data_IF_475458116494
#
_entry.id   IF_475458116494
#
_cell.length_a   1.000
_cell.length_b   1.000
_cell.length_c   1.000
_cell.angle_alpha   90.00
_cell.angle_beta   90.00
_cell.angle_gamma   90.00
#
_symmetry.space_group_name_H-M   'P 1'
#
loop_
_entity.id
_entity.type
_entity.pdbx_description
1 polymer ?
#
# COMPACT_ATOMS: atom_id res chain seq x y z
N UNK A 1 -2.64 47.61 -42.92
CA UNK A 1 -3.18 46.39 -42.18
C UNK A 1 -2.55 45.22 -42.15
N UNK A 2 -2.14 44.59 -41.04
CA UNK A 2 -1.41 43.85 -40.49
C UNK A 2 -2.18 42.79 -39.43
N UNK A 3 -2.65 42.12 -39.39
CA UNK A 3 -2.97 41.44 -37.95
C UNK A 3 -2.07 40.67 -37.36
N UNK A 4 -1.54 40.74 -36.36
CA UNK A 4 -0.93 40.32 -35.25
C UNK A 4 -1.82 39.14 -34.70
N UNK A 5 -0.75 37.75 -34.82
CA UNK A 5 -0.98 36.52 -34.43
C UNK A 5 -1.23 36.45 -32.92
N UNK A 6 -2.09 36.27 -31.82
CA UNK A 6 -2.24 35.78 -30.61
C UNK A 6 -1.99 34.28 -30.87
N UNK A 7 -0.31 33.73 -29.94
CA UNK A 7 -0.51 32.37 -29.69
C UNK A 7 -1.44 32.16 -28.91
N UNK A 8 -2.14 30.80 -28.48
CA UNK A 8 -2.70 30.85 -27.60
C UNK A 8 -1.51 30.49 -26.55
N UNK A 9 -1.52 30.95 -24.70
CA UNK A 9 -1.05 30.34 -23.77
C UNK A 9 -1.42 28.81 -23.62
N UNK A 10 -0.59 28.20 -24.03
CA UNK A 10 -0.83 26.57 -23.04
C UNK A 10 -0.82 26.65 -21.86
N UNK A 11 -1.97 26.64 -20.79
CA UNK A 11 -1.99 26.36 -19.30
C UNK A 11 -1.63 25.24 -19.60
N UNK A 12 -0.41 24.97 -18.75
CA UNK A 12 0.13 23.28 -18.06
C UNK A 12 -0.78 22.79 -17.45
N UNK A 13 -1.77 21.93 -18.06
CA UNK A 13 -2.78 20.95 -17.06
C UNK A 13 -1.84 20.01 -16.27
N UNK A 14 -1.72 19.26 -15.28
CA UNK A 14 -1.42 18.37 -14.22
C UNK A 14 -1.41 17.50 -14.70
N UNK A 15 -2.77 17.12 -15.44
CA UNK A 15 -3.22 15.57 -15.40
C UNK A 15 -2.60 14.95 -16.67
N UNK A 16 -1.45 15.48 -17.23
CA UNK A 16 -0.85 14.53 -18.47
C UNK A 16 0.32 13.48 -18.23
N UNK A 17 0.82 13.52 -16.37
CA UNK A 17 1.93 13.03 -16.37
C UNK A 17 1.75 11.48 -15.27
N UNK A 18 0.23 11.56 -15.86
CA UNK A 18 -0.16 9.89 -14.86
C UNK A 18 -1.13 9.23 -15.81
N UNK A 19 -0.56 9.25 -17.09
CA UNK A 19 -1.30 7.82 -17.51
C UNK A 19 -0.27 6.88 -17.35
N UNK A 20 -0.81 5.52 -17.17
CA UNK A 20 -0.16 4.20 -16.77
C UNK A 20 0.68 4.20 -18.07
N UNK A 21 1.82 3.82 -18.37
CA UNK A 21 2.71 2.93 -19.08
C UNK A 21 2.55 1.50 -17.74
N UNK A 22 1.80 0.39 -18.63
CA UNK A 22 2.15 -0.64 -17.93
C UNK A 22 3.68 -1.10 -18.49
N UNK A 23 4.56 -1.15 -17.65
CA UNK A 23 5.57 -1.46 -17.18
C UNK A 23 6.80 -0.47 -18.44
N UNK A 24 7.40 0.80 -18.04
CA UNK A 24 8.90 0.59 -18.23
C UNK A 24 10.00 0.19 -17.10
N UNK A 25 10.93 -0.42 -17.58
CA UNK A 25 11.49 -1.09 -16.56
C UNK A 25 12.09 0.25 -15.93
N UNK A 26 12.87 0.51 -14.65
CA UNK A 26 13.55 1.67 -13.58
C UNK A 26 14.76 2.28 -14.91
N UNK A 27 14.35 3.05 -16.01
CA UNK A 27 14.82 3.71 -16.36
C UNK A 27 15.09 4.85 -16.48
N UNK A 28 15.52 5.53 -14.89
CA UNK A 28 15.77 6.65 -14.35
C UNK A 28 17.34 6.61 -15.01
N UNK A 29 17.63 7.71 -15.19
CA UNK A 29 18.99 8.07 -14.90
C UNK A 29 19.44 8.71 -13.92
N UNK A 30 20.41 8.25 -13.45
CA UNK A 30 21.21 8.50 -11.84
C UNK A 30 21.21 10.09 -11.68
N UNK A 31 20.29 11.10 -12.64
CA UNK A 31 20.80 12.59 -12.37
C UNK A 31 19.44 13.28 -12.03
N UNK A 32 18.57 11.83 -11.76
CA UNK A 32 16.83 12.60 -11.76
C UNK A 32 16.97 12.74 -9.88
N UNK A 33 15.68 13.61 -9.66
CA UNK A 33 15.94 13.60 -8.09
C UNK A 33 15.31 12.49 -7.57
N UNK A 34 14.57 11.71 -8.40
CA UNK A 34 14.24 10.18 -7.93
C UNK A 34 15.37 9.17 -7.49
N UNK A 35 16.31 9.35 -7.96
CA UNK A 35 17.67 8.68 -7.60
C UNK A 35 18.03 9.38 -5.88
N UNK A 36 17.57 10.60 -5.05
CA UNK A 36 17.90 10.93 -3.57
C UNK A 36 16.90 9.69 -3.08
N UNK A 37 16.12 9.66 -3.70
CA UNK A 37 15.36 8.92 -2.93
C UNK A 37 15.67 7.52 -2.83
N UNK A 38 15.71 7.03 -3.73
CA UNK A 38 16.19 5.73 -3.95
C UNK A 38 17.83 5.08 -3.40
N UNK A 39 18.83 5.99 -2.79
CA UNK A 39 19.63 6.28 -2.19
C UNK A 39 19.62 6.10 -1.38
N UNK A 40 19.16 7.22 -0.54
CA UNK A 40 18.63 7.62 0.97
C UNK A 40 17.41 5.86 1.53
N UNK A 41 16.66 5.73 0.67
CA UNK A 41 16.00 4.44 1.28
C UNK A 41 17.24 3.17 1.04
N UNK A 42 17.91 3.20 0.31
CA UNK A 42 18.37 2.05 0.16
C UNK A 42 19.65 1.78 1.22
N UNK A 43 20.57 2.69 1.55
CA UNK A 43 21.61 3.32 2.16
C UNK A 43 21.38 3.81 3.37
N UNK A 44 20.46 4.61 4.12
CA UNK A 44 20.17 5.08 5.14
C UNK A 44 20.87 5.98 5.60
N UNK A 45 21.54 5.43 7.39
CA UNK A 45 22.31 6.18 7.81
C UNK A 45 24.07 5.57 7.64
N UNK A 46 23.73 4.71 6.91
CA UNK A 46 25.50 3.94 5.98
C UNK A 46 25.89 4.60 4.75
N UNK A 47 24.79 5.78 4.30
CA UNK A 47 25.16 6.19 2.55
C UNK A 47 26.80 6.50 2.66
N UNK A 48 27.33 7.05 3.04
CA UNK A 48 28.71 7.37 3.23
C UNK A 48 29.28 5.92 2.39
N UNK A 49 28.96 4.42 3.37
CA UNK A 49 29.82 3.69 3.04
C UNK A 49 29.10 2.59 1.60
N UNK A 50 27.85 2.45 1.48
CA UNK A 50 27.45 2.64 0.18
C UNK A 50 28.28 2.77 -1.10
N UNK A 51 28.32 4.64 -0.96
CA UNK A 51 29.01 5.05 -1.88
C UNK A 51 30.41 5.30 -1.96
N UNK A 52 31.37 4.49 -1.23
CA UNK A 52 32.40 4.23 -1.25
C UNK A 52 32.63 2.69 -1.61
N UNK A 53 31.77 2.17 -1.58
CA UNK A 53 31.62 0.74 -2.08
C UNK A 53 31.29 0.42 -3.27
N UNK A 54 30.06 0.76 -3.70
CA UNK A 54 29.48 1.09 -4.81
C UNK A 54 29.91 2.28 -5.87
N UNK A 55 30.84 3.09 -5.24
CA UNK A 55 31.29 4.17 -6.07
C UNK A 55 29.93 4.99 -6.76
N UNK A 56 30.41 5.66 -7.85
CA UNK A 56 29.61 6.86 -8.36
C UNK A 56 28.97 5.90 -10.08
N UNK A 57 28.41 4.53 -9.87
CA UNK A 57 27.89 3.89 -10.75
C UNK A 57 26.95 4.90 -11.38
N UNK A 58 27.03 4.85 -12.79
CA UNK A 58 26.17 5.52 -13.68
C UNK A 58 25.06 4.91 -13.85
N UNK A 59 24.71 4.27 -13.54
CA UNK A 59 23.18 3.40 -13.54
C UNK A 59 22.66 3.50 -12.29
N UNK A 60 21.49 3.75 -12.39
CA UNK A 60 20.56 2.64 -10.97
C UNK A 60 20.79 1.82 -10.97
N UNK A 61 20.32 1.39 -11.55
CA UNK A 61 20.21 -0.42 -11.32
C UNK A 61 21.31 -0.94 -10.42
N UNK A 62 22.74 -0.77 -11.35
CA UNK A 62 23.83 -1.29 -11.33
C UNK A 62 24.03 -1.00 -10.02
N UNK A 63 23.29 0.39 -9.50
CA UNK A 63 23.98 0.84 -8.30
C UNK A 63 23.20 -0.11 -6.67
N UNK A 64 21.91 0.43 -7.60
CA UNK A 64 20.74 -0.75 -6.38
C UNK A 64 21.39 -1.84 -6.33
N UNK A 65 21.77 -2.82 -7.32
CA UNK A 65 22.20 -4.38 -7.26
C UNK A 65 23.61 -4.52 -6.31
N UNK A 66 24.67 -3.22 -6.41
CA UNK A 66 25.63 -3.51 -5.92
C UNK A 66 25.48 -2.92 -4.12
N UNK A 67 24.24 -2.23 -4.04
CA UNK A 67 24.26 -1.92 -2.51
C UNK A 67 23.64 -3.02 -1.65
N UNK A 68 22.75 -4.14 -2.59
CA UNK A 68 22.18 -5.09 -1.90
C UNK A 68 22.89 -5.78 -1.71
N UNK A 69 24.08 -5.97 -2.14
CA UNK A 69 25.07 -6.82 -2.45
C UNK A 69 26.03 -6.41 -1.15
N UNK A 70 26.09 -5.15 -0.83
CA UNK A 70 27.01 -4.76 -0.05
C UNK A 70 26.32 -4.92 1.28
N UNK A 71 24.98 -4.99 1.67
CA UNK A 71 24.12 -4.68 2.50
C UNK A 71 24.03 -6.19 3.39
N UNK A 72 23.67 -7.08 2.23
CA UNK A 72 23.22 -8.27 2.76
C UNK A 72 24.04 -9.71 2.22
N UNK A 73 25.44 -9.36 1.69
CA UNK A 73 26.30 -10.62 1.78
C UNK A 73 26.98 -11.02 2.68
N UNK A 74 26.79 -10.72 3.70
CA UNK A 74 27.37 -11.76 4.62
C UNK A 74 26.08 -12.66 5.29
N UNK A 75 24.82 -12.70 4.57
CA UNK A 75 23.58 -13.87 4.78
C UNK A 75 22.99 -13.89 3.44
N UNK A 76 23.49 -15.16 2.83
CA UNK A 76 23.06 -15.31 1.10
C UNK A 76 21.98 -15.77 1.09
N UNK A 77 20.89 -16.21 2.38
CA UNK A 77 19.73 -16.27 2.63
C UNK A 77 18.76 -14.92 2.12
N UNK A 78 19.23 -14.07 2.93
CA UNK A 78 18.46 -12.71 2.72
C UNK A 78 18.80 -12.10 1.61
N UNK A 79 20.23 -12.23 1.29
CA UNK A 79 20.65 -11.64 0.44
C UNK A 79 19.62 -11.98 -1.42
N UNK A 80 19.70 -13.68 -1.72
CA UNK A 80 18.93 -13.93 -2.43
C UNK A 80 17.29 -13.74 -2.62
N UNK A 81 16.81 -13.43 -1.36
CA UNK A 81 15.33 -12.95 -1.43
C UNK A 81 15.77 -11.28 -1.58
N UNK A 82 16.18 -10.72 -1.02
CA UNK A 82 16.60 -9.33 -1.33
C UNK A 82 17.04 -8.50 -3.07
N UNK A 83 18.38 -9.56 -3.45
CA UNK A 83 17.88 -9.53 -4.76
C UNK A 83 16.54 -10.11 -5.37
N UNK A 84 15.75 -10.97 -5.33
CA UNK A 84 14.95 -11.41 -5.51
C UNK A 84 13.43 -10.31 -6.04
N UNK A 85 13.53 -9.81 -4.57
CA UNK A 85 12.56 -8.40 -4.19
C UNK A 85 12.80 -7.27 -5.31
N UNK A 86 14.28 -6.97 -5.27
CA UNK A 86 14.73 -5.88 -6.56
C UNK A 86 15.28 -6.63 -7.88
N UNK A 87 15.20 -7.38 -8.39
CA UNK A 87 15.14 -8.17 -10.00
C UNK A 87 14.20 -8.34 -10.50
N UNK A 88 12.85 -9.38 -9.81
CA UNK A 88 11.29 -9.29 -10.02
C UNK A 88 10.69 -8.14 -10.08
N UNK A 89 10.24 -7.54 -8.60
CA UNK A 89 9.37 -6.48 -8.30
C UNK A 89 10.05 -5.38 -8.75
N UNK A 90 11.56 -4.76 -9.18
CA UNK A 90 12.09 -3.60 -8.98
C UNK A 90 11.63 -2.93 -7.33
N UNK A 91 11.59 -3.43 -6.45
CA UNK A 91 11.04 -2.98 -5.45
C UNK A 91 12.49 -3.10 -4.11
N UNK A 92 13.25 -2.12 -3.64
CA UNK A 92 14.37 -1.33 -2.86
C UNK A 92 13.92 -1.98 -1.67
N UNK A 93 15.07 -3.16 -1.13
CA UNK A 93 15.11 -3.43 0.27
C UNK A 93 16.09 -2.85 1.18
N UNK A 94 15.57 -1.84 1.40
CA UNK A 94 16.98 -1.11 2.42
C UNK A 94 16.21 -0.57 3.71
N UNK A 95 16.92 0.19 4.31
CA UNK A 95 16.93 0.35 5.99
C UNK A 95 16.27 1.72 6.13
N UNK A 96 16.50 3.05 4.94
CA UNK A 96 16.77 4.54 4.91
C UNK A 96 17.56 5.16 6.60
N UNK A 97 17.37 5.88 6.33
CA UNK A 97 17.55 6.79 7.46
C UNK A 97 17.20 6.87 9.04
N UNK A 98 17.27 6.92 9.60
CA UNK A 98 17.19 6.96 11.37
C UNK A 98 15.96 7.83 11.29
N UNK A 99 14.21 8.19 11.37
CA UNK A 99 13.92 8.81 11.50
C UNK A 99 12.93 9.05 12.77
N UNK A 100 12.49 10.04 13.03
CA UNK A 100 11.35 10.31 14.42
C UNK A 100 10.15 10.25 13.02
N UNK A 101 9.13 9.11 13.94
CA UNK A 101 8.15 9.12 13.06
C UNK A 101 7.10 9.67 14.01
N UNK A 102 6.46 10.76 13.33
CA UNK A 102 4.57 11.43 14.00
C UNK A 102 4.14 9.51 13.65
N UNK A 103 3.55 8.94 14.80
CA UNK A 103 2.65 7.76 15.24
C UNK A 103 0.68 8.20 15.22
N UNK A 104 0.73 9.48 14.68
CA UNK A 104 -0.02 9.79 15.33
C UNK A 104 -0.49 10.09 16.94
N UNK A 105 -1.84 8.75 17.13
CA UNK A 105 -1.72 8.92 18.93
C UNK A 105 -1.10 8.18 19.45
N UNK A 106 -0.17 7.13 18.90
CA UNK A 106 1.05 6.78 19.63
C UNK A 106 2.48 7.38 19.88
N UNK A 107 2.43 8.93 19.28
CA UNK A 107 3.56 9.77 19.51
C UNK A 107 4.26 9.88 18.88
N UNK A 108 5.35 10.44 18.87
CA UNK A 108 6.30 10.66 18.54
C UNK A 108 7.66 9.43 18.72
N UNK A 109 7.94 9.08 17.70
CA UNK A 109 8.83 7.88 17.92
C UNK A 109 10.33 7.82 17.18
N UNK A 110 10.87 6.91 17.93
CA UNK A 110 12.17 7.02 17.23
C UNK A 110 12.32 5.53 16.28
N UNK A 111 12.89 5.55 15.20
CA UNK A 111 13.36 4.30 14.44
C UNK A 111 15.09 4.36 14.51
N UNK A 112 15.08 2.84 14.54
CA UNK A 112 16.33 2.14 14.06
C UNK A 112 16.80 1.65 12.82
N UNK A 113 17.20 2.09 11.77
CA UNK A 113 17.74 0.90 10.75
C UNK A 113 17.94 -0.56 11.63
N UNK A 114 17.47 -1.52 10.75
CA UNK A 114 17.49 -3.10 10.78
C UNK A 114 17.08 -3.47 9.52
N UNK A 115 18.26 -4.57 8.99
CA UNK A 115 18.42 -5.61 8.16
C UNK A 115 17.20 -6.94 8.24
N UNK A 116 16.56 -7.16 7.72
CA UNK A 116 15.73 -8.40 7.89
C UNK A 116 16.94 -9.44 7.14
N UNK A 117 17.64 -9.96 8.73
CA UNK A 117 18.67 -10.95 8.29
C UNK A 117 18.66 -11.81 9.72
N UNK A 118 19.70 -13.31 9.45
CA UNK A 118 19.31 -14.15 10.36
C UNK A 118 17.72 -14.75 10.92
N UNK A 119 17.40 -13.86 12.40
CA UNK A 119 16.00 -14.87 12.28
C UNK A 119 14.64 -13.91 12.02
N UNK A 120 14.99 -12.92 11.32
CA UNK A 120 14.14 -12.29 10.71
C UNK A 120 14.12 -12.22 9.23
N UNK A 121 15.05 -13.04 8.65
CA UNK A 121 15.19 -13.48 7.70
C UNK A 121 13.46 -13.71 6.38
N UNK A 122 12.75 -14.13 7.49
CA UNK A 122 11.10 -14.86 7.07
C UNK A 122 10.28 -13.58 6.58
N UNK A 123 10.82 -12.43 7.08
CA UNK A 123 10.08 -10.79 6.63
C UNK A 123 10.18 -10.61 5.08
N UNK A 124 11.36 -11.35 4.74
CA UNK A 124 11.77 -10.89 3.09
C UNK A 124 10.87 -11.93 2.28
N UNK A 125 11.40 -13.23 3.06
CA UNK A 125 10.27 -14.65 1.83
C UNK A 125 8.98 -14.14 1.85
N UNK A 126 8.19 -13.44 3.20
CA UNK A 126 6.64 -13.15 3.49
C UNK A 126 6.41 -11.76 2.05
N UNK A 127 7.56 -11.01 2.25
CA UNK A 127 7.27 -9.66 1.20
C UNK A 127 7.73 -9.58 0.18
N UNK A 128 8.11 -10.97 -0.47
CA UNK A 128 8.65 -11.67 -2.04
C UNK A 128 7.51 -12.38 -2.43
N UNK A 129 7.22 -13.44 -1.56
CA UNK A 129 5.88 -14.02 -1.77
C UNK A 129 4.12 -13.25 -1.70
N UNK A 130 4.60 -12.22 -0.89
CA UNK A 130 3.13 -11.49 -0.39
C UNK A 130 2.85 -10.58 -2.01
N UNK A 131 4.17 -9.82 -2.64
CA UNK A 131 3.90 -8.85 -3.57
C UNK A 131 3.80 -9.49 -5.58
N UNK A 132 4.49 -11.22 -5.13
CA UNK A 132 3.71 -12.21 -6.02
C UNK A 132 2.24 -12.23 -6.25
N UNK A 133 1.73 -12.58 -5.01
CA UNK A 133 0.37 -12.78 -4.98
C UNK A 133 -0.49 -11.39 -5.11
N UNK A 134 0.14 -10.37 -5.11
CA UNK A 134 -0.64 -8.99 -4.67
C UNK A 134 -0.79 -8.86 -7.05
N UNK A 135 0.95 -9.12 -7.03
CA UNK A 135 0.61 -8.64 -8.71
C UNK A 135 -0.01 -9.54 -9.72
N UNK A 136 -0.36 -11.57 -9.15
CA UNK A 136 -1.12 -12.14 -9.94
C UNK A 136 -2.57 -11.84 -9.40
N UNK A 137 -2.98 -11.62 -8.67
CA UNK A 137 -4.36 -11.16 -8.52
C UNK A 137 -4.98 -9.99 -9.05
N UNK A 138 -3.69 -8.80 -8.91
CA UNK A 138 -4.55 -7.98 -9.50
C UNK A 138 -4.16 -8.17 -11.51
N UNK A 139 -3.26 -8.12 -11.71
CA UNK A 139 -3.16 -9.37 -13.07
C UNK A 139 -4.14 -9.91 -13.88
N UNK A 140 -4.95 -11.13 -12.85
CA UNK A 140 -6.41 -11.28 -13.15
C UNK A 140 -7.29 -10.82 -13.11
N UNK A 141 -7.62 -9.95 -12.22
CA UNK A 141 -8.25 -8.81 -12.44
C UNK A 141 -8.73 -7.81 -14.29
N UNK A 142 -7.49 -7.45 -14.18
CA UNK A 142 -7.11 -6.78 -15.20
C UNK A 142 -7.17 -7.53 -16.37
N UNK A 143 -7.27 -8.37 -16.60
CA UNK A 143 -7.78 -9.34 -17.94
C UNK A 143 -9.26 -9.16 -17.74
N UNK A 144 -10.14 -9.30 -16.87
CA UNK A 144 -11.69 -9.05 -17.27
C UNK A 144 -12.05 -7.75 -16.72
N UNK A 145 -11.28 -6.95 -16.78
CA UNK A 145 -11.72 -5.38 -17.10
C UNK A 145 -11.84 -4.55 -18.30
N UNK A 146 -12.81 -3.87 -18.32
CA UNK A 146 -12.70 -3.24 -19.95
C UNK A 146 -12.19 -1.96 -19.63
N UNK A 147 -12.25 -0.96 -18.57
CA UNK A 147 -11.11 -0.33 -18.00
C UNK A 147 -9.97 -0.34 -17.55
N UNK A 148 -8.95 0.04 -17.39
CA UNK A 148 -7.44 0.15 -16.91
C UNK A 148 -7.69 0.45 -15.75
N UNK A 149 -7.12 -0.74 -15.21
CA UNK A 149 -6.74 -1.10 -13.65
C UNK A 149 -5.53 -0.17 -13.34
N UNK A 150 -5.90 1.22 -12.92
CA UNK A 150 -5.24 2.25 -11.95
C UNK A 150 -4.26 1.96 -10.79
N UNK A 151 -4.06 1.18 -10.50
CA UNK A 151 -3.38 0.23 -9.02
C UNK A 151 -2.27 -0.05 -9.29
N UNK A 152 -0.94 0.68 -8.78
CA UNK A 152 0.42 0.23 -8.49
C UNK A 152 0.15 -0.68 -7.58
N UNK A 153 0.98 -2.33 -7.94
CA UNK A 153 1.18 -3.54 -6.99
C UNK A 153 2.13 -2.95 -6.38
N UNK A 154 2.81 -2.23 -6.12
CA UNK A 154 4.81 -2.24 -5.46
C UNK A 154 4.83 -1.06 -4.95
N UNK A 155 5.46 -0.74 -3.85
CA UNK A 155 6.02 0.72 -3.46
C UNK A 155 7.47 0.59 -4.56
N UNK A 156 8.35 1.76 -4.50
CA UNK A 156 9.50 1.77 -4.71
C UNK A 156 10.54 1.19 -4.07
N UNK A 157 10.70 1.10 -2.49
CA UNK A 157 11.37 0.78 -1.99
C UNK A 157 10.59 0.20 -0.66
N UNK A 158 11.01 -0.84 0.46
CA UNK A 158 10.53 -1.23 1.45
C UNK A 158 11.84 -0.58 2.28
N UNK A 159 11.78 0.37 3.31
CA UNK A 159 12.65 0.57 4.25
C UNK A 159 12.55 -0.36 5.62
N UNK A 160 13.28 -1.08 5.90
CA UNK A 160 13.23 -1.97 7.26
C UNK A 160 13.67 -1.24 8.44
N UNK A 161 12.93 -1.06 9.58
CA UNK A 161 13.69 -0.24 11.04
C UNK A 161 12.98 -1.36 12.09
N UNK A 162 13.32 -1.18 13.01
CA UNK A 162 12.54 -1.18 14.76
C UNK A 162 12.43 -0.16 15.20
N UNK A 163 11.33 -0.04 16.13
CA UNK A 163 11.67 1.15 17.24
C UNK A 163 11.81 0.91 18.75
N UNK A 164 12.29 1.74 19.38
CA UNK A 164 12.35 0.78 20.73
C UNK A 164 11.75 1.01 21.80
N UNK A 165 10.48 1.39 22.05
CA UNK A 165 9.37 1.00 22.52
C UNK A 165 8.25 2.05 22.58
N UNK A 166 6.81 1.81 21.90
CA UNK A 166 6.47 0.17 21.90
C UNK A 166 6.81 -0.36 20.14
N UNK A 167 6.57 -1.07 19.71
CA UNK A 167 7.09 -2.45 18.65
C UNK A 167 6.16 -1.21 17.55
N UNK A 168 5.75 -0.38 17.89
CA UNK A 168 4.47 0.06 16.69
C UNK A 168 4.88 1.16 15.39
N UNK A 169 4.44 1.84 14.76
CA UNK A 169 3.58 1.04 14.26
C UNK A 169 3.85 -0.44 13.30
N UNK A 170 3.38 -1.06 12.82
CA UNK A 170 3.70 -2.51 12.24
C UNK A 170 4.42 -1.79 10.79
N UNK A 171 3.37 -0.94 9.86
CA UNK A 171 4.18 -0.42 8.43
C UNK A 171 3.84 0.69 8.59
N UNK A 172 4.27 1.47 7.04
CA UNK A 172 3.58 2.91 7.20
C UNK A 172 3.95 3.29 5.64
N UNK A 173 3.15 4.36 5.26
CA UNK A 173 3.63 4.86 3.40
C UNK A 173 3.61 5.90 3.32
N UNK A 174 4.80 6.39 2.69
CA UNK A 174 5.09 8.11 2.48
C UNK A 174 5.93 7.88 1.61
N UNK A 175 6.06 8.77 0.26
CA UNK A 175 6.49 9.22 -0.78
C UNK A 175 7.03 7.98 -1.84
N UNK A 176 6.58 6.72 -1.61
CA UNK A 176 5.82 5.85 -2.34
C UNK A 176 7.15 4.78 -1.83
N UNK A 177 7.51 4.62 -0.45
CA UNK A 177 8.13 3.93 0.14
C UNK A 177 7.35 3.51 1.32
N UNK A 178 7.02 2.01 1.57
CA UNK A 178 6.70 1.42 2.62
C UNK A 178 7.75 1.48 4.20
N UNK A 179 7.65 2.31 5.04
CA UNK A 179 8.23 1.52 6.18
C UNK A 179 7.74 0.41 6.73
N UNK A 180 8.52 -0.77 7.09
CA UNK A 180 8.12 -1.63 7.53
C UNK A 180 9.37 -2.07 9.34
N UNK A 181 7.97 -1.96 9.81
CA UNK A 181 8.85 -2.66 11.47
C UNK A 181 8.80 -4.10 11.55
N UNK A 182 10.08 -4.69 11.62
CA UNK A 182 11.09 -6.27 11.96
C UNK A 182 9.92 -6.81 13.12
N UNK A 183 9.90 -5.50 13.75
CA UNK A 183 9.18 -6.36 15.26
C UNK A 183 7.52 -5.97 15.19
N UNK A 184 6.95 -5.33 14.24
CA UNK A 184 5.35 -4.99 13.91
C UNK A 184 4.70 -5.95 14.60
N UNK A 185 3.56 -5.44 15.55
CA UNK A 185 2.85 -6.59 15.88
C UNK A 185 1.83 -7.44 14.81
N UNK A 186 1.34 -6.85 13.40
CA UNK A 186 0.61 -7.17 12.97
C UNK A 186 1.79 -8.25 11.80
N UNK A 187 2.93 -8.58 12.07
CA UNK A 187 3.35 -9.41 11.11
C UNK A 187 3.71 -10.41 11.58
N UNK A 188 2.57 -11.27 12.38
CA UNK A 188 3.12 -12.50 12.89
C UNK A 188 2.84 -13.68 11.76
N UNK A 189 2.24 -13.69 10.90
CA UNK A 189 2.11 -14.34 9.65
C UNK A 189 2.44 -13.70 8.10
N UNK A 190 2.71 -15.24 7.06
CA UNK A 190 2.60 -14.40 5.87
C UNK A 190 1.63 -13.66 5.16
N UNK A 191 0.54 -14.00 5.78
CA UNK A 191 -0.83 -13.58 5.14
C UNK A 191 -1.50 -12.00 5.59
N UNK A 192 -0.88 -11.86 6.90
CA UNK A 192 -1.12 -10.42 7.73
C UNK A 192 -0.14 -9.38 7.48
N UNK A 193 1.40 -10.38 7.00
CA UNK A 193 2.10 -9.21 6.40
C UNK A 193 1.82 -8.82 4.93
N UNK A 194 1.34 -9.59 3.98
CA UNK A 194 0.83 -9.35 2.68
C UNK A 194 -0.62 -8.45 2.78
N UNK A 195 -1.35 -8.73 4.02
CA UNK A 195 -2.76 -7.43 4.06
C UNK A 195 -1.85 -6.35 4.27
N UNK A 196 -0.84 -6.34 5.14
CA UNK A 196 -0.58 -5.17 6.02
C UNK A 196 -0.12 -4.45 4.88
N UNK A 197 1.31 -5.24 3.71
CA UNK A 197 1.77 -4.31 2.63
C UNK A 197 0.56 -4.27 2.06
N UNK A 198 -0.40 -4.71 1.34
CA UNK A 198 -1.71 -4.35 0.18
C UNK A 198 -1.93 -3.01 0.85
N UNK A 199 -2.45 -2.82 2.44
CA UNK A 199 -3.29 -1.38 2.81
C UNK A 199 -2.11 -0.44 2.43
N UNK A 200 -0.63 -0.56 3.17
CA UNK A 200 0.49 0.52 2.66
C UNK A 200 0.94 0.63 1.68
N UNK A 201 0.30 0.08 0.43
CA UNK A 201 0.63 0.47 -1.11
C UNK A 201 -0.92 1.15 -1.48
N UNK A 202 -1.68 0.51 -0.86
CA UNK A 202 -3.36 1.53 -1.40
C UNK A 202 -3.18 2.87 -1.10
N UNK A 203 -2.32 3.04 0.47
CA UNK A 203 -1.97 4.32 0.90
C UNK A 203 -1.12 5.23 -0.37
N UNK A 204 -0.42 4.64 -0.76
CA UNK A 204 0.57 5.22 -2.09
C UNK A 204 0.11 5.61 -3.25
N UNK A 205 -1.48 4.77 -3.19
CA UNK A 205 -1.72 4.80 -4.77
C UNK A 205 -2.62 5.89 -4.09
N UNK A 206 -3.41 6.20 -3.53
CA UNK A 206 -4.74 6.79 -2.81
C UNK A 206 -3.50 8.57 -2.91
N UNK A 207 -2.45 9.01 -2.30
CA UNK A 207 -1.81 9.87 -2.30
C UNK A 207 -1.23 10.22 -3.93
N UNK A 208 -1.17 8.79 -4.75
CA UNK A 208 -0.61 9.60 -5.89
C UNK A 208 -2.02 9.55 -7.11
N UNK A 209 -3.03 9.23 -6.58
CA UNK A 209 -4.44 9.95 -6.81
C UNK A 209 -4.84 11.47 -6.43
N UNK A 210 -4.19 12.13 -5.65
CA UNK A 210 -4.35 13.27 -4.81
C UNK A 210 -5.15 13.30 -3.81
N UNK A 211 -4.96 12.63 -3.11
CA UNK A 211 -5.51 12.02 -2.11
C UNK A 211 -7.31 11.60 -2.22
N UNK A 212 -7.26 11.26 -3.23
CA UNK A 212 -8.74 10.65 -3.92
C UNK A 212 -9.86 10.46 -2.72
N UNK A 213 -9.59 9.64 -1.40
CA UNK A 213 -10.66 9.16 -0.62
C UNK A 213 -10.90 9.80 0.54
N UNK A 214 -10.36 11.26 0.68
CA UNK A 214 -10.53 12.44 1.31
C UNK A 214 -12.07 13.01 0.69
N UNK A 215 -11.88 12.94 -1.10
CA UNK A 215 -13.21 13.37 -1.55
C UNK A 215 -14.19 12.67 -1.86
N UNK A 216 -14.26 11.50 -1.90
CA UNK A 216 -15.14 10.53 -2.57
C UNK A 216 -15.48 9.63 -1.54
N UNK A 217 -14.83 9.42 0.06
CA UNK A 217 -15.48 8.31 1.14
C UNK A 217 -15.63 9.27 2.24
N UNK A 218 -15.42 10.62 2.27
CA UNK A 218 -15.50 11.33 3.19
C UNK A 218 -17.00 11.44 3.78
N UNK A 219 -17.97 11.72 2.55
CA UNK A 219 -19.26 11.67 3.21
C UNK A 219 -19.96 10.45 3.85
N UNK A 220 -19.30 9.10 3.09
CA UNK A 220 -19.91 7.90 3.74
C UNK A 220 -19.21 7.29 4.89
N UNK A 221 -18.34 7.88 5.10
CA UNK A 221 -17.56 7.53 6.54
C UNK A 221 -17.90 8.39 7.30
N UNK A 222 -18.12 9.85 7.25
CA UNK A 222 -18.85 10.37 7.76
C UNK A 222 -20.43 10.28 8.67
N UNK A 223 -21.57 9.88 7.83
CA UNK A 223 -22.91 9.52 7.74
C UNK A 223 -22.47 7.89 8.71
N UNK A 224 -21.59 6.87 8.45
CA UNK A 224 -21.44 6.28 9.22
C UNK A 224 -20.85 6.67 11.22
N UNK A 225 -19.86 7.55 11.12
CA UNK A 225 -19.47 7.96 12.35
C UNK A 225 -20.96 8.70 13.22
N UNK A 226 -21.45 9.70 11.89
CA UNK A 226 -22.95 10.09 12.72
C UNK A 226 -23.86 9.05 13.08
N UNK A 227 -23.77 8.31 12.51
CA UNK A 227 -24.91 6.67 13.30
C UNK A 227 -24.61 5.90 14.30
N UNK A 228 -23.23 5.81 14.31
CA UNK A 228 -22.86 4.98 15.26
C UNK A 228 -21.58 5.57 16.40
N UNK A 229 -21.35 6.26 16.31
CA UNK A 229 -20.20 7.45 17.08
C UNK A 229 -18.87 6.13 17.20
N UNK A 230 -19.20 5.92 18.40
CA UNK A 230 -17.64 5.07 18.91
C UNK A 230 -18.79 3.63 19.37
N UNK A 231 -20.02 3.29 19.24
CA UNK A 231 -20.62 1.69 19.70
C UNK A 231 -20.06 0.63 18.56
N UNK A 232 -19.19 0.11 19.12
CA UNK A 232 -18.84 -1.55 18.59
C UNK A 232 -19.32 -2.30 17.59
N UNK A 233 -20.65 -2.64 18.37
CA UNK A 233 -21.68 -3.12 17.61
C UNK A 233 -22.61 -2.47 16.50
N UNK A 234 -22.69 -1.56 16.66
CA UNK A 234 -23.20 -0.15 15.39
C UNK A 234 -22.07 -0.16 14.27
N UNK A 235 -20.82 -0.39 14.52
CA UNK A 235 -19.49 -0.25 13.97
C UNK A 235 -19.11 -1.38 13.03
N UNK A 236 -19.60 -2.97 13.23
CA UNK A 236 -18.98 -3.76 13.28
C UNK A 236 -19.55 -4.46 12.11
N UNK A 237 -20.59 -3.81 10.89
CA UNK A 237 -20.95 -4.08 9.49
C UNK A 237 -20.36 -3.47 8.59
N UNK A 238 -19.64 -1.79 9.31
CA UNK A 238 -18.89 -1.16 8.28
C UNK A 238 -17.64 -1.25 8.57
N UNK A 239 -16.86 -1.78 9.33
CA UNK A 239 -15.78 -2.47 9.42
C UNK A 239 -15.15 -3.43 8.21
N UNK A 240 -14.25 -3.31 7.48
CA UNK A 240 -13.53 -3.64 6.41
C UNK A 240 -12.65 -5.18 6.89
N UNK A 241 -12.22 -4.69 7.86
CA UNK A 241 -11.32 -6.02 8.96
C UNK A 241 -11.60 -5.98 9.95
N UNK A 242 -11.29 -6.83 11.29
CA UNK A 242 -11.46 -6.92 12.85
C UNK A 242 -10.39 -6.27 13.02
N UNK A 243 -9.02 -5.65 12.66
CA UNK A 243 -8.49 -4.79 13.49
C UNK A 243 -8.65 -3.55 14.42
N UNK A 244 -8.77 -3.87 15.55
CA UNK A 244 -8.99 -2.96 16.67
C UNK A 244 -7.70 -2.40 17.56
N UNK A 245 -7.91 -0.76 17.57
CA UNK A 245 -7.05 0.05 17.96
C UNK A 245 -7.26 -0.59 19.59
N UNK A 246 -5.79 -0.84 20.30
CA UNK A 246 -6.14 -1.14 21.99
C UNK A 246 -6.56 -0.01 22.52
N UNK A 247 -7.84 -1.05 23.65
CA UNK A 247 -8.14 -0.51 24.27
C UNK A 247 -9.37 0.61 23.61
N UNK A 248 -9.62 0.82 21.91
CA UNK A 248 -10.71 1.18 21.64
C UNK A 248 -11.59 0.29 20.30
N UNK A 249 -11.96 0.92 20.01
CA UNK A 249 -12.43 0.36 18.27
C UNK A 249 -11.56 0.07 16.96
N UNK A 250 -12.48 -0.39 16.24
CA UNK A 250 -11.84 -0.21 14.90
C UNK A 250 -11.21 0.19 13.97
N UNK A 251 -10.11 -0.23 13.89
CA UNK A 251 -8.80 1.19 13.49
C UNK A 251 -9.60 2.00 12.90
N UNK A 252 -10.29 2.33 11.78
CA UNK A 252 -10.08 3.43 10.71
C UNK A 252 -11.35 4.48 11.31
N UNK A 253 -12.50 4.17 12.28
CA UNK A 253 -13.19 4.62 13.12
C UNK A 253 -12.88 5.16 14.52
N UNK A 254 -11.69 4.93 15.20
CA UNK A 254 -11.07 5.16 16.66
C UNK A 254 -11.01 6.32 16.72
N UNK A 255 -11.41 7.43 17.65
CA UNK A 255 -11.17 8.60 17.66
C UNK A 255 -9.84 9.22 17.18
N UNK A 256 -8.75 8.21 17.83
CA UNK A 256 -7.49 8.30 17.85
C UNK A 256 -7.00 8.51 16.31
N UNK A 257 -7.51 7.64 15.35
CA UNK A 257 -7.14 7.70 14.13
C UNK A 257 -8.11 8.30 12.70
N UNK A 258 -9.47 7.57 13.48
CA UNK A 258 -10.60 8.62 12.78
C UNK A 258 -10.59 9.41 10.98
N UNK A 259 -10.12 8.08 10.30
CA UNK A 259 -8.99 8.97 8.95
C UNK A 259 -9.77 7.91 7.74
N UNK A 260 -10.32 8.78 7.02
CA UNK A 260 -11.30 8.23 5.89
C UNK A 260 -10.01 7.45 4.87
N UNK A 261 -8.61 7.88 5.22
CA UNK A 261 -7.78 7.25 4.30
C UNK A 261 -7.47 5.83 4.78
N UNK A 262 -7.55 5.65 6.33
CA UNK A 262 -7.77 4.28 6.72
C UNK A 262 -8.59 3.84 6.59
N UNK A 263 -9.86 4.45 6.42
CA UNK A 263 -10.95 3.45 5.71
C UNK A 263 -11.30 2.83 4.47
N UNK A 264 -10.67 3.73 3.55
CA UNK A 264 -10.38 3.42 2.04
C UNK A 264 -9.03 2.59 1.88
N UNK A 265 -8.28 2.55 2.61
CA UNK A 265 -7.18 1.39 2.59
C UNK A 265 -7.61 0.00 3.53
N UNK A 266 -8.18 0.07 4.27
CA UNK A 266 -9.09 -1.15 4.82
C UNK A 266 -10.08 -1.72 3.60
N UNK A 267 -10.78 -1.09 3.04
CA UNK A 267 -11.73 -1.56 1.99
C UNK A 267 -10.77 -2.02 0.74
N UNK A 268 -9.76 -1.22 0.49
CA UNK A 268 -8.66 -1.46 -0.65
C UNK A 268 -8.35 -3.93 0.27
N UNK A 269 -7.57 -3.08 1.02
CA UNK A 269 -7.60 -4.07 1.47
C UNK A 269 -8.56 -5.31 1.73
N UNK A 270 -9.64 -5.60 2.04
CA UNK A 270 -10.91 -6.30 2.34
C UNK A 270 -11.14 -6.80 0.39
N UNK A 271 -10.88 -6.04 -0.62
CA UNK A 271 -10.86 -5.97 -2.05
C UNK A 271 -10.62 -7.03 -1.63
N UNK A 272 -9.19 -7.00 -1.53
CA UNK A 272 -7.91 -7.58 -2.03
C UNK A 272 -8.15 -9.24 -1.54
N UNK A 273 -8.63 -9.22 -0.01
CA UNK A 273 -8.75 -10.74 0.59
C UNK A 273 -9.62 -11.38 -0.41
N UNK A 274 -10.83 -10.38 -0.60
CA UNK A 274 -11.79 -11.59 -1.08
C UNK A 274 -11.69 -11.79 -2.37
N UNK A 275 -11.33 -11.13 -3.26
CA UNK A 275 -10.74 -11.37 -4.22
C UNK A 275 -9.44 -12.63 -4.83
N UNK A 276 -8.90 -12.23 -3.73
CA UNK A 276 -7.56 -13.34 -3.69
C UNK A 276 -8.04 -15.25 -3.64
N UNK A 277 -9.04 -14.46 -2.76
CA UNK A 277 -9.80 -16.15 -1.93
C UNK A 277 -10.69 -16.74 -3.63
N UNK A 278 -11.20 -15.88 -4.16
CA UNK A 278 -11.32 -16.13 -6.12
C UNK A 278 -10.63 -16.56 -6.71
N UNK A 279 -9.82 -15.78 -7.08
CA UNK A 279 -8.58 -15.89 -7.69
C UNK A 279 -7.90 -17.63 -7.48
N UNK A 280 -7.35 -17.74 -6.43
CA UNK A 280 -6.49 -18.39 -5.99
C UNK A 280 -7.30 -19.65 -5.69
N UNK A 281 -8.77 -19.84 -5.22
CA UNK A 281 -9.29 -21.25 -5.13
C UNK A 281 -10.48 -21.03 -5.17
N UNK A 282 -10.76 -20.76 -6.10
CA UNK A 282 -12.33 -20.59 -6.71
C UNK A 282 -13.53 -20.57 -5.70
N UNK A 283 -13.00 -19.35 -4.32
CA UNK A 283 -13.95 -19.37 -3.35
C UNK A 283 -14.87 -18.50 -3.57
N UNK A 284 -16.09 -18.20 -3.43
CA UNK A 284 -16.70 -16.82 -2.75
C UNK A 284 -16.62 -16.58 -1.80
N UNK A 285 -16.61 -15.20 -1.01
CA UNK A 285 -16.32 -15.02 0.48
C UNK A 285 -18.09 -15.72 1.04
N UNK A 286 -17.99 -15.82 2.32
CA UNK A 286 -19.32 -16.46 3.08
C UNK A 286 -20.37 -15.62 2.99
N UNK A 287 -19.18 -14.21 3.27
CA UNK A 287 -20.25 -13.04 3.99
C UNK A 287 -19.52 -11.52 3.12
N UNK A 288 -19.80 -11.09 1.63
CA UNK A 288 -18.97 -10.12 0.93
C UNK A 288 -19.31 -8.44 1.78
N UNK A 289 -17.86 -8.15 2.27
CA UNK A 289 -18.12 -6.58 2.53
C UNK A 289 -19.51 -5.68 2.22
N UNK A 290 -19.30 -5.57 0.98
CA UNK A 290 -20.17 -5.23 0.29
C UNK A 290 -22.03 -5.02 0.19
N UNK A 291 -22.06 -6.43 0.75
CA UNK A 291 -23.37 -7.21 1.18
C UNK A 291 -24.33 -6.75 2.81
N UNK A 292 -23.27 -6.39 3.54
CA UNK A 292 -23.61 -6.22 4.57
C UNK A 292 -24.67 -4.60 5.11
N UNK A 293 -24.17 -3.69 4.23
CA UNK A 293 -24.89 -2.11 4.17
C UNK A 293 -25.03 -1.81 2.97
N UNK A 294 -26.02 -0.89 2.77
CA UNK A 294 -25.51 0.46 1.41
C UNK A 294 -24.36 0.80 1.25
N UNK A 295 -24.38 1.75 2.33
CA UNK A 295 -23.10 2.01 2.67
C UNK A 295 -21.83 1.45 2.34
N UNK A 296 -21.63 0.40 2.70
CA UNK A 296 -20.21 -0.63 2.17
C UNK A 296 -20.72 -0.74 0.73
N UNK A 297 -22.08 -1.33 0.19
CA UNK A 297 -21.93 -1.23 -1.07
C UNK A 297 -21.39 -0.01 -1.93
N UNK A 298 -21.66 1.64 -1.64
CA UNK A 298 -21.18 2.15 -2.21
C UNK A 298 -19.76 3.02 -1.67
N UNK A 299 -19.47 2.77 -0.84
CA UNK A 299 -18.08 2.67 -0.31
C UNK A 299 -17.07 2.03 -1.17
N UNK A 300 -17.22 0.47 -1.16
CA UNK A 300 -16.89 -0.52 -2.28
C UNK A 300 -16.96 -0.06 -3.68
N UNK A 301 -17.86 0.39 -4.41
CA UNK A 301 -18.25 0.64 -5.48
C UNK A 301 -17.38 1.77 -6.19
N UNK A 302 -16.76 2.69 -5.34
CA UNK A 302 -16.25 3.85 -5.40
C UNK A 302 -14.68 3.36 -5.65
N UNK A 303 -13.90 2.58 -4.61
CA UNK A 303 -12.48 2.32 -4.71
C UNK A 303 -12.37 0.88 -5.53
N UNK A 304 -13.59 0.20 -5.87
CA UNK A 304 -13.27 -0.54 -7.06
C UNK A 304 -13.39 -0.10 -8.33
N UNK A 305 -14.53 1.43 -8.55
CA UNK A 305 -14.46 2.17 -9.89
C UNK A 305 -12.91 2.69 -10.06
N UNK A 306 -12.30 2.92 -8.75
CA UNK A 306 -11.54 4.41 -9.14
C UNK A 306 -9.79 3.62 -9.24
N UNK A 307 -9.95 2.31 -8.62
CA UNK A 307 -8.44 1.62 -8.23
C UNK A 307 -8.32 0.32 -9.07
N UNK A 308 -9.54 -0.77 -9.55
CA UNK A 308 -9.53 -1.59 -9.86
C UNK A 308 -10.60 -1.72 -11.34
N UNK A 309 -10.53 -0.98 -11.58
CA UNK A 309 -11.19 -0.74 -12.79
C UNK A 309 -12.45 -1.54 -13.47
N UNK A 310 -13.46 -1.12 -12.06
CA UNK A 310 -14.53 -1.75 -11.90
C UNK A 310 -14.85 -2.99 -11.75
N UNK A 311 -14.17 -3.96 -11.63
CA UNK A 311 -14.03 -5.39 -11.54
C UNK A 311 -14.71 -5.76 -10.25
N UNK A 312 -15.41 -6.83 -9.93
CA UNK A 312 -15.81 -6.82 -8.60
C UNK A 312 -16.22 -8.57 -8.92
N UNK A 313 -15.35 -9.59 -8.98
CA UNK A 313 -15.35 -11.23 -8.54
C UNK A 313 -16.59 -11.79 -7.81
N UNK A 314 -16.82 -10.88 -6.58
CA UNK A 314 -17.41 -11.17 -5.78
C UNK A 314 -18.84 -11.41 -5.97
N UNK A 315 -19.77 -12.57 -5.91
CA UNK A 315 -21.01 -12.76 -6.20
C UNK A 315 -21.39 -11.25 -5.69
N UNK A 316 -23.52 -11.21 -6.88
CA UNK A 316 -23.88 -10.49 -6.42
C UNK A 316 -24.36 -10.51 -5.10
N UNK A 317 -25.53 -9.36 -3.99
CA UNK A 317 -25.85 -9.37 -3.59
C UNK A 317 -26.87 -9.99 -2.97
N UNK A 318 -27.18 -11.33 -2.41
CA UNK A 318 -28.98 -11.74 -1.76
C UNK A 318 -29.83 -10.35 -1.63
N UNK A 319 -30.37 -10.38 -2.80
CA UNK A 319 -32.06 -9.42 -2.36
C UNK A 319 -32.39 -9.88 -1.20
N UNK A 320 -32.53 -8.58 -0.31
CA UNK A 320 -33.62 -9.36 1.20
C UNK A 320 -34.82 -9.90 0.39
N UNK A 321 -35.18 -11.02 1.18
CA UNK A 321 -36.00 -12.12 0.97
C UNK A 321 -38.06 -10.97 1.41
N UNK A 322 -39.09 -11.00 0.56
CA UNK A 322 -39.86 -9.78 0.87
C UNK A 322 -40.39 -10.63 2.01
N UNK A 323 -40.16 -8.89 3.29
CA UNK A 323 -40.27 -9.48 4.61
C UNK A 323 -41.96 -9.79 4.81
N UNK A 324 -42.20 -11.37 5.18
CA UNK A 324 -43.46 -11.94 5.45
C UNK A 324 -44.81 -11.36 6.22
N UNK A 325 -44.39 -9.67 6.08
CA UNK A 325 -45.90 -9.01 6.81
C UNK A 325 -46.84 -8.63 6.66
N UNK A 326 -47.34 -9.38 5.02
CA UNK A 326 -48.61 -8.61 4.20
C UNK A 326 -49.08 -10.45 4.15
N UNK A 327 -49.31 -10.35 5.40
CA UNK A 327 -50.75 -12.22 5.15
C UNK A 327 -51.54 -12.24 5.90
#
# INVERSE_FOLDING_TARGET
MRARGVSPLVVDDPRTDFRPTPWGPFVASIETPAMGVVVDALCGPDRARCKATCGERKEARSFAACAIDALYGDDSESWTLARELFDEHGTLPGTGAVHVIDAGYLGVMNTRAALPKGAYRHHLQWLVKGLRTIESVIAAVATTSSEPVLFRTRPHAVMFYKTDVPSYPSAYAMENVVGYNLEGPLHESEHKVMATLFHEIFHLNDAGHGDWSDRALSPLFSAILETCADDDACLEPYAPDDTKVPGGTYYPFDPRTAAVREYAAEIGERWFVEHRAIVERGEQPEQAFKCATSLNADAWSQVVGEFFGGVDLVAECPTPAPSSEES
#
